data_IF_782118393743
#
_entry.id   IF_782118393743
#
_cell.length_a   1.000
_cell.length_b   1.000
_cell.length_c   1.000
_cell.angle_alpha   90.00
_cell.angle_beta   90.00
_cell.angle_gamma   90.00
#
_symmetry.space_group_name_H-M   'P 1'
#
loop_
_entity.id
_entity.type
_entity.pdbx_description
1 polymer ?
#
# COMPACT_ATOMS: atom_id res chain seq x y z
N UNK A 1 21.24 -27.02 -25.74
CA UNK A 1 22.04 -28.42 -25.54
C UNK A 1 20.55 -28.56 -24.12
N UNK A 2 20.68 -29.83 -23.89
CA UNK A 2 19.63 -30.66 -22.80
C UNK A 2 18.81 -29.87 -21.67
N UNK A 3 17.85 -30.39 -20.85
CA UNK A 3 16.52 -31.04 -21.29
C UNK A 3 15.88 -30.44 -19.97
N UNK A 4 14.15 -30.62 -19.66
CA UNK A 4 13.68 -30.32 -19.27
C UNK A 4 12.57 -31.17 -18.26
N UNK A 5 12.16 -30.98 -17.24
CA UNK A 5 10.77 -31.83 -16.66
C UNK A 5 11.53 -32.86 -14.88
N UNK A 6 11.11 -32.96 -14.12
CA UNK A 6 9.35 -32.97 -14.13
C UNK A 6 8.96 -33.14 -12.52
N UNK A 7 7.56 -32.45 -12.40
CA UNK A 7 6.59 -33.39 -11.80
C UNK A 7 6.03 -34.41 -10.95
N UNK A 8 5.46 -34.06 -10.04
CA UNK A 8 4.49 -34.36 -8.93
C UNK A 8 4.11 -36.37 -9.45
N UNK A 9 4.29 -37.16 -8.39
CA UNK A 9 3.47 -38.48 -8.87
C UNK A 9 3.33 -39.02 -7.41
N UNK A 10 1.93 -39.36 -7.22
CA UNK A 10 1.50 -40.10 -6.31
C UNK A 10 2.04 -41.38 -6.30
N UNK A 11 2.47 -42.44 -5.10
CA UNK A 11 2.54 -43.56 -5.43
C UNK A 11 1.60 -44.76 -4.64
N UNK A 12 0.76 -45.58 -5.40
CA UNK A 12 0.27 -46.50 -4.85
C UNK A 12 1.46 -47.66 -4.58
N UNK A 13 1.42 -48.60 -3.40
CA UNK A 13 2.39 -49.17 -2.88
C UNK A 13 2.27 -50.90 -3.20
N UNK A 14 2.76 -51.78 -3.90
CA UNK A 14 2.67 -53.20 -3.88
C UNK A 14 3.81 -53.66 -3.38
N UNK A 15 3.85 -54.74 -1.89
CA UNK A 15 4.89 -55.28 -2.03
C UNK A 15 4.94 -56.86 -2.05
N UNK A 16 6.17 -57.41 -2.50
CA UNK A 16 6.37 -58.26 -2.01
C UNK A 16 7.49 -59.03 -1.53
N UNK A 17 6.99 -60.34 -0.57
CA UNK A 17 7.61 -60.39 -0.09
C UNK A 17 8.57 -62.12 -0.70
N UNK A 18 10.13 -62.09 -0.13
CA UNK A 18 10.80 -62.81 -0.69
C UNK A 18 10.66 -64.50 -0.37
N UNK A 19 9.99 -65.10 -1.38
CA UNK A 19 9.89 -66.66 -1.18
C UNK A 19 11.36 -67.11 -1.71
N UNK A 20 11.23 -68.35 -1.35
CA UNK A 20 12.69 -69.49 -1.86
C UNK A 20 12.84 -69.81 -3.44
N UNK A 21 13.64 -69.58 -3.63
CA UNK A 21 13.68 -70.70 -5.29
C UNK A 21 13.25 -71.48 -5.64
N UNK A 22 12.60 -71.23 -6.34
CA UNK A 22 12.46 -72.19 -7.51
C UNK A 22 11.60 -71.38 -9.12
N UNK A 23 11.78 -71.86 -9.90
CA UNK A 23 11.72 -71.25 -11.49
C UNK A 23 10.98 -69.93 -11.80
N UNK A 24 11.13 -68.68 -11.56
CA UNK A 24 11.08 -67.49 -12.35
C UNK A 24 11.72 -67.50 -13.76
N UNK A 25 10.62 -67.20 -14.55
CA UNK A 25 10.50 -66.87 -15.91
C UNK A 25 10.38 -65.67 -15.93
N UNK A 26 10.98 -64.54 -15.80
CA UNK A 26 11.01 -63.17 -15.50
C UNK A 26 10.70 -63.04 -17.77
N UNK A 27 9.59 -63.34 -17.68
CA UNK A 27 9.28 -62.76 -19.13
C UNK A 27 9.08 -61.37 -19.49
N UNK A 28 10.25 -60.76 -20.07
CA UNK A 28 10.23 -59.27 -20.38
C UNK A 28 9.69 -58.86 -21.59
N UNK A 29 8.63 -58.19 -21.63
CA UNK A 29 8.21 -57.73 -23.27
C UNK A 29 7.91 -56.44 -23.25
N UNK A 30 9.68 -55.91 -22.84
CA UNK A 30 9.77 -54.03 -23.23
C UNK A 30 11.04 -53.57 -22.87
N UNK A 31 11.75 -52.95 -24.43
CA UNK A 31 12.84 -52.94 -24.24
C UNK A 31 13.25 -51.55 -23.51
N UNK A 32 13.15 -51.00 -22.19
CA UNK A 32 13.62 -49.79 -21.92
C UNK A 32 14.13 -50.39 -20.75
N UNK A 33 14.97 -49.37 -19.72
CA UNK A 33 15.52 -49.01 -18.43
C UNK A 33 14.42 -49.00 -17.60
N UNK A 34 14.69 -50.27 -16.63
CA UNK A 34 13.57 -49.74 -15.61
C UNK A 34 13.73 -49.33 -14.58
N UNK A 35 13.31 -48.00 -14.31
CA UNK A 35 13.32 -47.00 -13.41
C UNK A 35 13.09 -47.84 -11.68
N UNK A 36 13.03 -49.20 -11.44
CA UNK A 36 12.42 -49.59 -10.20
C UNK A 36 13.56 -49.21 -9.18
N UNK A 37 13.26 -47.45 -8.54
CA UNK A 37 13.22 -47.20 -7.04
C UNK A 37 13.23 -48.52 -6.10
N UNK A 38 13.75 -49.22 -5.17
CA UNK A 38 13.16 -50.10 -4.42
C UNK A 38 14.01 -49.55 -2.61
N UNK A 39 12.57 -49.33 -1.96
CA UNK A 39 12.88 -48.40 -0.54
C UNK A 39 13.05 -49.65 0.24
N UNK A 40 13.87 -50.02 1.00
CA UNK A 40 13.29 -51.05 1.68
C UNK A 40 12.44 -50.79 2.79
N UNK A 41 12.26 -51.74 3.32
CA UNK A 41 10.75 -52.45 4.26
C UNK A 41 11.26 -52.36 5.13
N UNK A 42 11.18 -51.15 5.93
CA UNK A 42 11.35 -51.26 7.23
C UNK A 42 10.41 -51.95 8.18
N UNK A 43 10.33 -52.98 8.31
CA UNK A 43 9.03 -54.05 9.09
C UNK A 43 9.34 -53.56 10.76
N UNK A 44 9.31 -52.57 10.81
CA UNK A 44 8.61 -52.49 12.64
C UNK A 44 10.11 -52.21 12.83
N UNK A 45 10.98 -51.51 12.19
CA UNK A 45 12.31 -51.57 13.52
C UNK A 45 12.01 -50.65 14.39
N UNK A 46 12.85 -50.83 15.56
CA UNK A 46 12.09 -49.31 16.48
C UNK A 46 13.09 -48.81 16.10
N UNK A 47 12.38 -47.39 16.13
CA UNK A 47 12.66 -46.17 15.47
C UNK A 47 14.03 -45.77 16.16
N UNK A 48 15.07 -45.53 15.54
CA UNK A 48 16.39 -44.72 16.23
C UNK A 48 16.41 -44.22 16.71
N UNK A 49 16.12 -44.23 18.19
CA UNK A 49 16.41 -42.42 18.96
C UNK A 49 16.97 -41.45 18.56
N UNK A 50 16.44 -40.17 18.32
CA UNK A 50 16.61 -39.17 17.65
C UNK A 50 17.80 -38.91 18.36
N UNK A 51 19.35 -38.50 17.99
CA UNK A 51 19.95 -38.04 18.63
C UNK A 51 20.49 -36.41 18.68
N UNK A 52 20.88 -35.96 19.97
CA UNK A 52 20.86 -34.55 20.46
C UNK A 52 21.81 -34.12 19.46
N UNK A 53 21.46 -33.01 18.61
CA UNK A 53 22.81 -32.14 17.66
C UNK A 53 23.61 -31.60 18.26
N UNK A 54 24.42 -31.29 17.89
CA UNK A 54 25.43 -30.74 18.55
C UNK A 54 25.51 -29.91 18.86
N UNK A 55 25.54 -29.06 20.29
CA UNK A 55 25.31 -27.45 20.26
C UNK A 55 26.05 -26.39 19.41
N UNK A 56 27.04 -26.82 18.74
CA UNK A 56 27.80 -25.97 17.56
C UNK A 56 27.23 -26.32 16.36
N UNK A 57 26.62 -26.77 16.00
CA UNK A 57 25.55 -26.78 14.68
C UNK A 57 24.44 -25.97 14.92
N UNK A 58 23.41 -26.02 15.74
CA UNK A 58 22.37 -25.25 16.35
C UNK A 58 22.80 -23.92 16.66
N UNK A 59 23.73 -23.38 17.23
CA UNK A 59 24.73 -22.25 17.14
C UNK A 59 24.67 -22.09 15.71
N UNK A 60 24.92 -22.52 14.79
CA UNK A 60 25.68 -22.13 13.67
C UNK A 60 24.28 -21.62 12.74
N UNK A 61 23.40 -22.48 12.97
CA UNK A 61 22.15 -22.39 12.22
C UNK A 61 21.08 -21.26 13.02
N UNK A 62 21.02 -20.88 13.94
CA UNK A 62 20.61 -19.80 14.78
C UNK A 62 21.32 -18.94 14.32
N UNK A 63 22.47 -18.77 14.32
CA UNK A 63 23.48 -17.34 13.60
C UNK A 63 23.02 -17.24 11.72
N UNK A 64 23.18 -18.05 11.50
CA UNK A 64 22.83 -18.13 9.91
C UNK A 64 21.08 -17.27 9.72
N UNK A 65 20.26 -17.75 10.51
CA UNK A 65 18.70 -17.64 10.36
C UNK A 65 19.10 -15.85 10.98
N UNK A 66 19.38 -15.68 12.01
CA UNK A 66 19.86 -14.40 12.49
C UNK A 66 20.28 -12.87 11.12
N UNK A 67 21.17 -13.47 10.78
CA UNK A 67 21.95 -13.27 9.61
C UNK A 67 21.01 -13.12 8.27
N UNK A 68 19.84 -13.79 8.47
CA UNK A 68 19.20 -13.78 7.27
C UNK A 68 18.38 -12.80 7.61
N UNK A 69 17.75 -12.70 8.65
CA UNK A 69 16.37 -11.63 9.41
C UNK A 69 17.29 -10.50 9.41
N UNK A 70 18.44 -9.91 9.73
CA UNK A 70 18.89 -8.86 9.92
C UNK A 70 18.60 -8.54 8.55
N UNK A 71 19.64 -9.15 7.80
CA UNK A 71 19.73 -8.71 5.96
C UNK A 71 18.21 -8.40 5.70
N UNK A 72 17.21 -8.44 5.78
CA UNK A 72 15.99 -8.78 5.37
C UNK A 72 15.40 -6.85 5.94
N UNK A 73 15.75 -7.08 7.40
CA UNK A 73 15.20 -5.78 8.13
C UNK A 73 15.99 -4.40 7.67
N UNK A 74 17.29 -4.62 7.14
CA UNK A 74 18.11 -3.94 6.26
C UNK A 74 17.21 -3.66 5.44
N UNK A 75 17.04 -4.45 4.07
CA UNK A 75 15.86 -4.10 2.87
C UNK A 75 14.64 -3.41 3.02
N UNK A 76 13.99 -3.75 4.26
CA UNK A 76 12.65 -3.02 4.29
C UNK A 76 12.72 -1.87 5.08
N UNK A 77 13.87 -1.43 5.91
CA UNK A 77 14.59 -0.16 6.31
C UNK A 77 14.56 1.02 5.19
N UNK A 78 15.82 0.30 3.91
CA UNK A 78 15.76 0.83 2.80
C UNK A 78 14.77 1.48 2.16
N UNK A 79 13.53 0.47 2.11
CA UNK A 79 12.77 0.92 1.52
C UNK A 79 11.14 1.94 2.19
N UNK A 80 11.64 1.71 4.03
CA UNK A 80 10.68 2.71 4.60
C UNK A 80 10.68 3.96 4.13
N UNK A 81 11.65 4.44 3.12
CA UNK A 81 11.95 6.05 3.04
C UNK A 81 11.48 6.40 1.54
N UNK A 82 11.14 5.62 0.67
CA UNK A 82 10.72 5.88 -0.86
C UNK A 82 9.67 5.54 -1.06
N UNK A 83 9.49 6.87 -0.63
CA UNK A 83 7.33 7.27 -1.16
C UNK A 83 7.06 6.74 -2.46
N UNK A 84 5.72 7.11 -2.81
CA UNK A 84 5.64 6.93 -4.36
C UNK A 84 5.57 8.19 -4.90
N UNK A 85 5.80 8.32 -6.08
CA UNK A 85 5.92 9.71 -6.68
C UNK A 85 4.71 10.22 -7.05
N UNK A 86 4.62 11.16 -7.36
CA UNK A 86 3.51 12.30 -6.82
C UNK A 86 3.10 12.56 -8.49
N UNK A 87 2.49 11.74 -9.35
CA UNK A 87 2.04 11.77 -10.90
C UNK A 87 1.86 13.46 -11.32
N UNK A 88 0.99 14.07 -10.51
CA UNK A 88 0.38 15.47 -10.79
C UNK A 88 1.24 16.28 -10.96
N UNK A 89 2.56 16.39 -10.08
CA UNK A 89 3.50 17.19 -10.02
C UNK A 89 4.57 17.52 -11.23
N UNK A 90 5.04 15.84 -11.52
CA UNK A 90 6.08 15.53 -12.63
C UNK A 90 5.56 15.76 -14.01
N UNK A 91 5.98 16.75 -14.99
CA UNK A 91 5.63 16.64 -16.20
C UNK A 91 5.37 15.45 -16.82
N UNK A 92 4.54 15.30 -17.68
CA UNK A 92 4.54 13.60 -18.23
C UNK A 92 5.61 13.63 -19.23
N UNK A 93 6.43 12.84 -19.57
CA UNK A 93 7.31 12.43 -20.35
C UNK A 93 6.87 12.98 -22.12
N UNK A 94 5.78 11.77 -22.31
CA UNK A 94 4.81 12.37 -23.78
C UNK A 94 5.13 13.89 -23.84
N UNK A 95 4.47 14.55 -23.02
CA UNK A 95 4.16 16.13 -23.39
C UNK A 95 5.69 16.89 -23.47
N UNK A 96 6.51 16.49 -22.80
CA UNK A 96 7.60 16.80 -23.43
C UNK A 96 8.42 16.55 -24.95
N UNK A 97 8.34 15.24 -24.93
CA UNK A 97 8.29 14.92 -26.66
C UNK A 97 7.98 15.95 -27.64
N UNK A 98 6.79 16.04 -27.24
CA UNK A 98 5.43 16.67 -28.30
C UNK A 98 5.50 18.04 -27.77
N UNK A 99 6.09 18.71 -27.00
CA UNK A 99 6.62 19.90 -27.22
C UNK A 99 6.38 20.74 -28.14
N UNK A 100 7.21 20.93 -29.19
CA UNK A 100 7.39 21.63 -30.24
C UNK A 100 5.68 21.60 -31.16
N UNK A 101 4.98 20.33 -31.23
CA UNK A 101 4.00 19.93 -31.95
C UNK A 101 3.01 20.54 -31.13
N UNK A 102 2.68 20.84 -30.23
CA UNK A 102 1.53 21.18 -28.76
C UNK A 102 1.29 22.40 -28.74
N UNK A 103 3.18 23.09 -28.85
CA UNK A 103 2.73 24.51 -28.67
C UNK A 103 2.50 25.54 -29.64
N UNK A 104 1.59 26.07 -28.95
CA UNK A 104 0.63 27.14 -29.48
C UNK A 104 1.52 28.50 -29.25
N UNK A 105 1.39 29.07 -30.70
CA UNK A 105 2.23 30.60 -30.77
C UNK A 105 1.85 31.76 -29.57
N UNK A 106 2.89 32.60 -29.23
CA UNK A 106 2.06 33.42 -28.64
C UNK A 106 1.86 34.49 -29.33
N UNK A 107 0.33 34.42 -28.44
CA UNK A 107 -0.55 35.52 -28.38
C UNK A 107 0.21 37.16 -28.35
N UNK A 108 -0.12 37.90 -29.19
CA UNK A 108 0.49 39.42 -29.11
C UNK A 108 -0.49 40.33 -28.06
N UNK A 109 -0.36 40.77 -26.97
CA UNK A 109 -1.28 41.08 -26.05
C UNK A 109 -1.57 42.92 -26.50
N UNK A 110 -2.46 43.29 -26.72
CA UNK A 110 -1.99 45.09 -26.36
C UNK A 110 -1.71 45.70 -25.58
N UNK A 111 -1.19 46.91 -25.70
CA UNK A 111 -0.56 47.43 -24.18
C UNK A 111 -2.05 47.73 -23.59
N UNK A 112 -3.31 48.18 -24.22
CA UNK A 112 -4.33 48.80 -23.48
C UNK A 112 -5.15 47.38 -22.76
N UNK A 113 -5.12 45.93 -23.00
CA UNK A 113 -5.09 44.91 -22.61
C UNK A 113 -4.24 44.33 -20.76
N UNK A 114 -3.10 44.82 -21.47
CA UNK A 114 -2.08 44.43 -20.66
C UNK A 114 -1.95 45.32 -19.30
N UNK A 115 -3.03 46.63 -19.42
CA UNK A 115 -3.02 47.81 -18.48
C UNK A 115 -4.22 47.29 -17.75
N UNK A 116 -5.05 46.96 -18.58
CA UNK A 116 -6.34 46.42 -18.15
C UNK A 116 -6.62 45.31 -17.38
N UNK A 117 -5.24 43.84 -17.48
CA UNK A 117 -5.27 43.15 -16.91
C UNK A 117 -4.45 43.35 -15.43
N UNK A 118 -3.40 44.23 -15.53
CA UNK A 118 -2.64 45.02 -14.15
C UNK A 118 -3.90 45.57 -12.87
N UNK A 119 -4.60 46.32 -13.79
CA UNK A 119 -5.62 47.34 -12.85
C UNK A 119 -6.38 46.38 -12.72
N UNK A 120 -7.15 44.82 -13.21
CA UNK A 120 -7.66 44.04 -12.46
C UNK A 120 -6.78 42.92 -11.49
N UNK A 121 -5.95 43.03 -11.69
CA UNK A 121 -4.71 42.55 -10.46
C UNK A 121 -4.80 43.30 -8.98
N UNK A 122 -4.54 44.45 -9.73
CA UNK A 122 -4.72 45.24 -8.09
C UNK A 122 -5.48 45.59 -7.54
N UNK A 123 -6.70 45.08 -8.37
CA UNK A 123 -8.25 45.58 -7.79
C UNK A 123 -8.63 44.40 -6.50
N UNK A 124 -8.13 42.46 -7.31
CA UNK A 124 -8.10 41.90 -6.79
C UNK A 124 -7.10 41.35 -5.86
N UNK A 125 -6.28 41.90 -5.47
CA UNK A 125 -5.47 42.05 -4.42
C UNK A 125 -5.87 42.58 -3.19
N UNK A 126 -6.52 43.92 -3.47
CA UNK A 126 -7.03 44.73 -2.12
C UNK A 126 -8.13 43.81 -2.09
N UNK A 127 -9.37 43.60 -2.99
CA UNK A 127 -10.62 42.73 -2.57
C UNK A 127 -9.83 41.51 -1.63
N UNK A 128 -8.95 40.75 -2.14
CA UNK A 128 -8.52 39.65 -1.30
C UNK A 128 -7.74 40.12 -0.09
N UNK A 129 -7.23 41.11 0.44
CA UNK A 129 -6.92 41.75 1.07
C UNK A 129 -8.07 41.76 2.34
N UNK A 130 -9.03 42.88 1.60
CA UNK A 130 -9.92 42.97 2.88
C UNK A 130 -11.20 41.81 3.17
N UNK A 131 -10.92 40.87 2.23
CA UNK A 131 -11.67 39.88 2.55
C UNK A 131 -10.29 39.00 4.01
N UNK A 132 -9.71 38.94 3.27
CA UNK A 132 -8.39 37.89 5.11
C UNK A 132 -8.43 38.89 5.96
N UNK A 133 -8.78 40.76 5.82
CA UNK A 133 -9.22 40.88 7.46
C UNK A 133 -10.42 40.84 8.09
N UNK A 134 -11.80 40.66 7.04
CA UNK A 134 -12.60 40.42 7.33
C UNK A 134 -12.76 38.93 8.05
N UNK A 135 -12.05 38.01 7.57
CA UNK A 135 -11.80 36.50 7.88
C UNK A 135 -11.34 36.40 9.53
N UNK A 136 -10.26 37.23 9.29
CA UNK A 136 -9.82 37.21 10.83
C UNK A 136 -10.48 37.76 11.69
N UNK A 137 -10.83 38.67 11.43
CA UNK A 137 -11.96 39.60 12.52
C UNK A 137 -12.63 38.51 12.81
N UNK A 138 -13.67 37.89 12.32
CA UNK A 138 -14.71 36.94 12.49
C UNK A 138 -13.95 36.01 13.40
N UNK A 139 -12.95 35.38 13.22
CA UNK A 139 -11.90 34.51 13.78
C UNK A 139 -11.56 34.73 15.52
N UNK A 140 -11.15 36.02 15.35
CA UNK A 140 -10.60 36.84 16.63
C UNK A 140 -12.14 36.98 17.21
N UNK A 141 -12.85 37.53 17.15
CA UNK A 141 -14.06 37.57 17.96
C UNK A 141 -14.68 36.35 18.51
N UNK A 142 -14.93 35.46 17.45
CA UNK A 142 -15.52 33.96 18.09
C UNK A 142 -14.70 33.11 19.25
N UNK A 143 -13.11 33.80 19.34
CA UNK A 143 -11.80 33.77 19.79
C UNK A 143 -12.12 34.03 21.67
N UNK A 144 -12.13 35.55 20.92
CA UNK A 144 -12.69 36.06 22.12
C UNK A 144 -14.11 35.53 23.19
N UNK A 145 -14.82 35.95 22.36
CA UNK A 145 -16.14 35.21 23.09
C UNK A 145 -15.59 33.92 23.40
N UNK A 146 -15.22 33.00 23.18
CA UNK A 146 -15.13 31.35 23.96
C UNK A 146 -14.82 31.29 25.12
N UNK A 147 -13.38 32.80 24.85
CA UNK A 147 -12.48 32.97 26.26
C UNK A 147 -13.07 33.72 27.32
N UNK A 148 -13.90 34.92 26.87
CA UNK A 148 -14.84 35.03 27.84
C UNK A 148 -15.57 34.55 28.80
N UNK A 149 -16.77 33.01 27.86
CA UNK A 149 -17.69 32.41 28.19
C UNK A 149 -17.14 30.96 29.49
N UNK A 150 -15.41 30.96 28.62
CA UNK A 150 -14.80 29.99 29.74
C UNK A 150 -14.33 30.59 31.20
N UNK A 151 -14.18 31.95 31.22
CA UNK A 151 -13.58 32.94 31.93
C UNK A 151 -15.53 32.71 33.16
N UNK A 152 -16.13 33.00 32.57
CA UNK A 152 -17.68 32.96 33.15
C UNK A 152 -18.15 31.77 33.82
N UNK A 153 -17.74 30.93 32.97
CA UNK A 153 -18.04 29.75 33.77
C UNK A 153 -17.22 29.34 34.41
N UNK A 154 -16.33 29.47 34.41
CA UNK A 154 -15.20 28.55 35.92
C UNK A 154 -15.65 29.73 37.15
N UNK A 155 -16.29 31.16 36.40
CA UNK A 155 -16.18 31.38 38.15
C UNK A 155 -18.10 31.36 38.25
N UNK A 156 -18.70 30.23 37.76
CA UNK A 156 -20.22 29.87 38.26
C UNK A 156 -20.20 28.57 38.47
N UNK A 157 -19.03 27.92 37.83
CA UNK A 157 -18.85 26.19 38.04
C UNK A 157 -17.62 25.89 37.70
N UNK A 158 -16.57 25.37 38.83
CA UNK A 158 -15.60 24.58 38.46
C UNK A 158 -15.15 23.52 37.55
N UNK A 159 -16.38 22.52 37.71
CA UNK A 159 -16.25 21.01 37.43
C UNK A 159 -16.70 21.02 35.94
N UNK A 160 -17.99 22.33 35.74
CA UNK A 160 -17.96 22.21 34.17
C UNK A 160 -17.14 22.67 33.36
N UNK A 161 -16.38 23.71 34.15
CA UNK A 161 -15.34 24.11 33.09
C UNK A 161 -14.05 22.98 32.95
N UNK A 162 -13.78 22.58 33.86
CA UNK A 162 -12.82 21.16 33.79
C UNK A 162 -13.41 20.54 32.71
N UNK A 163 -14.43 19.99 32.85
CA UNK A 163 -15.25 18.72 31.46
C UNK A 163 -15.42 20.07 30.12
N UNK A 164 -15.79 21.26 29.65
CA UNK A 164 -15.38 22.12 29.02
C UNK A 164 -13.85 22.15 28.22
N UNK A 165 -13.01 22.19 29.18
CA UNK A 165 -11.58 22.12 28.39
C UNK A 165 -10.97 20.96 27.86
N UNK A 166 -11.55 19.31 28.32
CA UNK A 166 -11.50 18.35 27.70
C UNK A 166 -11.46 18.41 26.18
N UNK A 167 -10.47 17.57 25.67
CA UNK A 167 -10.51 17.68 23.98
C UNK A 167 -11.75 16.46 23.88
N UNK A 168 -12.34 16.78 23.00
CA UNK A 168 -13.08 15.59 22.43
C UNK A 168 -12.60 14.46 21.64
N UNK A 169 -12.53 13.37 21.94
CA UNK A 169 -12.01 11.98 21.80
C UNK A 169 -13.13 11.49 20.20
N UNK A 170 -14.15 12.20 19.87
CA UNK A 170 -14.94 11.92 18.64
C UNK A 170 -15.15 12.85 17.31
N UNK A 171 -14.02 14.09 18.01
CA UNK A 171 -13.87 14.81 16.66
C UNK A 171 -13.05 14.15 15.20
N UNK A 172 -12.23 13.20 16.15
CA UNK A 172 -11.36 12.11 15.22
C UNK A 172 -11.78 10.93 14.22
N UNK A 173 -12.05 10.71 13.21
CA UNK A 173 -11.72 11.08 12.12
C UNK A 173 -13.20 12.34 11.65
N UNK A 174 -12.81 13.67 11.98
CA UNK A 174 -13.69 14.49 11.17
C UNK A 174 -13.50 14.59 9.27
N UNK A 175 -14.89 14.26 9.05
CA UNK A 175 -15.44 14.57 7.39
C UNK A 175 -16.16 15.51 7.17
N UNK A 176 -15.81 16.69 6.00
CA UNK A 176 -16.99 17.17 5.30
C UNK A 176 -16.57 17.14 3.82
N UNK A 177 -17.80 17.00 2.63
CA UNK A 177 -17.97 17.12 1.93
C UNK A 177 -18.18 18.67 1.15
N UNK A 178 -17.54 19.82 0.69
CA UNK A 178 -17.18 20.74 -0.18
C UNK A 178 -18.87 20.78 -0.68
N UNK A 179 -19.32 22.20 -0.83
CA UNK A 179 -20.50 22.48 -1.24
C UNK A 179 -20.24 22.48 -3.16
N UNK A 180 -21.23 21.66 -3.46
CA UNK A 180 -21.71 21.10 -5.01
C UNK A 180 -22.06 22.34 -5.86
N UNK A 181 -21.53 22.64 -6.90
CA UNK A 181 -22.01 23.64 -8.07
C UNK A 181 -23.92 23.67 -7.79
N UNK A 182 -24.41 23.03 -7.60
CA UNK A 182 -25.51 22.96 -8.38
C UNK A 182 -26.28 21.78 -7.17
N UNK A 183 -27.64 22.22 -6.34
CA UNK A 183 -28.00 20.74 -5.38
C UNK A 183 -28.35 19.60 -5.84
N UNK A 184 -28.20 18.32 -5.22
CA UNK A 184 -28.62 16.92 -5.61
C UNK A 184 -30.34 16.90 -6.31
N UNK A 185 -30.55 16.39 -7.44
CA UNK A 185 -31.94 15.78 -7.71
C UNK A 185 -31.98 14.68 -6.99
N UNK A 186 -33.23 14.70 -6.45
CA UNK A 186 -34.15 13.72 -5.40
C UNK A 186 -34.29 12.33 -6.85
N UNK A 187 -33.74 11.42 -6.62
CA UNK A 187 -34.15 9.64 -7.45
C UNK A 187 -33.47 10.25 -8.56
N UNK A 188 -32.49 10.97 -9.00
CA UNK A 188 -32.04 11.03 -9.82
C UNK A 188 -30.87 9.39 -10.51
N UNK A 189 -31.16 8.44 -11.00
CA UNK A 189 -30.62 6.88 -11.53
C UNK A 189 -29.50 7.46 -12.84
N UNK A 190 -27.87 7.49 -12.19
CA UNK A 190 -26.92 7.98 -13.21
C UNK A 190 -27.35 7.33 -13.96
N UNK A 191 -26.73 6.93 -15.36
CA UNK A 191 -26.59 6.02 -15.69
C UNK A 191 -25.51 4.60 -15.67
N UNK A 192 -25.79 3.53 -15.42
CA UNK A 192 -25.01 2.89 -14.75
C UNK A 192 -23.58 2.42 -15.54
N UNK A 193 -22.20 2.41 -14.77
CA UNK A 193 -21.02 1.84 -15.66
C UNK A 193 -20.14 1.68 -14.74
N UNK A 194 -19.26 0.31 -15.21
CA UNK A 194 -18.37 -0.23 -14.13
C UNK A 194 -17.18 0.56 -13.72
N UNK A 195 -17.22 0.95 -12.46
CA UNK A 195 -16.11 1.72 -12.11
C UNK A 195 -14.91 0.61 -12.01
N UNK A 196 -13.75 0.68 -12.67
CA UNK A 196 -12.43 0.39 -12.78
C UNK A 196 -11.11 1.09 -12.08
N UNK A 197 -11.02 0.66 -11.23
CA UNK A 197 -9.43 1.42 -10.79
C UNK A 197 -7.97 0.87 -11.65
N UNK A 198 -7.94 2.22 -12.09
CA UNK A 198 -6.96 2.36 -12.62
C UNK A 198 -5.52 2.74 -12.03
N UNK A 199 -5.39 3.19 -10.86
CA UNK A 199 -4.13 3.26 -9.95
C UNK A 199 -3.47 2.34 -9.89
N UNK A 200 -1.70 3.40 -10.22
CA UNK A 200 -0.28 2.33 -10.85
C UNK A 200 -0.38 1.60 -9.03
N UNK A 201 0.28 0.38 -9.35
CA UNK A 201 0.62 -0.20 -7.86
C UNK A 201 2.39 -0.18 -7.96
N UNK A 202 2.62 0.86 -7.10
CA UNK A 202 4.20 0.75 -6.73
C UNK A 202 4.45 -0.36 -5.67
N UNK A 203 5.70 -1.10 -6.13
CA UNK A 203 6.43 -2.46 -5.58
C UNK A 203 7.75 -1.62 -5.27
#
# INVERSE_FOLDING_TARGET
MSIVHGLLGSLLRCSTSSISSIGRRCISTNGGPLYMQLTPVLCAEPLKKKRKVDPGVVRARDEKRKKKIEKSIRKLARNEGIYKPIEETEVSLKLRQEYQLRKRDRVVVSEEERDAGYELGVQWCQYKFQQSVADKAVVDAAVKAQQHALVELRRLSEDLWLEAIQEDQFVFPYRCSGPSSSLPMAGYKSPDGDYKDVSKVWD
#
